data_IF_948440276978
#
_entry.id   IF_948440276978
#
_cell.length_a   1.000
_cell.length_b   1.000
_cell.length_c   1.000
_cell.angle_alpha   90.00
_cell.angle_beta   90.00
_cell.angle_gamma   90.00
#
_symmetry.space_group_name_H-M   'P 1'
#
loop_
_entity.id
_entity.type
_entity.pdbx_description
1 polymer ?
#
# COMPACT_ATOMS: atom_id res chain seq x y z
N UNK A 1 -14.22 51.93 -11.68
CA UNK A 1 -14.11 51.36 -9.67
C UNK A 1 -15.00 50.51 -9.61
N UNK A 2 -14.67 49.49 -9.41
CA UNK A 2 -15.60 48.28 -8.96
C UNK A 2 -14.53 47.27 -8.37
N UNK A 3 -15.14 47.23 -7.19
CA UNK A 3 -14.40 46.39 -6.03
C UNK A 3 -14.65 44.77 -6.30
N UNK A 4 -13.70 43.95 -5.74
CA UNK A 4 -13.50 42.19 -5.55
C UNK A 4 -14.76 42.16 -4.14
N UNK A 5 -15.47 41.59 -4.44
CA UNK A 5 -16.57 40.74 -3.29
C UNK A 5 -16.29 39.16 -3.36
N UNK A 6 -14.88 38.77 -2.40
CA UNK A 6 -14.64 38.11 -1.72
C UNK A 6 -15.74 37.34 -0.45
N UNK A 7 -16.18 36.12 -0.78
CA UNK A 7 -17.12 35.74 0.56
C UNK A 7 -16.10 35.93 1.86
N UNK A 8 -16.90 36.21 2.89
CA UNK A 8 -16.77 36.65 4.58
C UNK A 8 -16.44 35.22 5.10
N UNK A 9 -15.75 35.16 5.70
CA UNK A 9 -15.48 34.10 6.30
C UNK A 9 -17.03 33.78 7.56
N UNK A 10 -17.08 32.54 7.97
CA UNK A 10 -18.84 31.95 8.70
C UNK A 10 -17.76 32.14 9.72
N UNK A 11 -18.97 33.39 10.70
CA UNK A 11 -19.18 33.55 11.73
C UNK A 11 -19.92 32.66 13.12
N UNK A 12 -19.32 31.90 13.34
CA UNK A 12 -20.29 30.85 14.58
C UNK A 12 -21.11 31.52 15.29
N UNK A 13 -20.80 32.52 15.64
CA UNK A 13 -21.20 33.23 17.07
C UNK A 13 -22.11 34.49 16.44
N UNK A 14 -22.60 34.62 15.67
CA UNK A 14 -23.85 35.25 15.04
C UNK A 14 -25.00 34.51 15.40
N UNK A 15 -25.06 32.90 15.58
CA UNK A 15 -26.11 32.59 15.68
C UNK A 15 -27.22 33.01 16.57
N UNK A 16 -28.53 33.63 16.31
CA UNK A 16 -29.56 33.43 17.15
C UNK A 16 -29.39 32.41 17.93
N UNK A 17 -30.18 31.98 19.42
CA UNK A 17 -30.42 30.99 19.57
C UNK A 17 -32.07 30.50 19.34
N UNK A 18 -32.29 29.07 19.35
CA UNK A 18 -33.41 28.72 18.53
C UNK A 18 -34.81 29.17 19.25
N UNK A 19 -35.19 29.51 18.57
CA UNK A 19 -36.46 29.55 19.44
C UNK A 19 -37.44 28.94 19.98
N UNK A 20 -37.27 28.59 21.08
CA UNK A 20 -38.19 27.23 22.04
C UNK A 20 -39.18 27.90 21.42
N UNK A 21 -39.68 27.12 20.66
CA UNK A 21 -41.54 27.02 20.36
C UNK A 21 -42.27 26.63 22.07
N UNK A 22 -43.20 27.77 22.20
CA UNK A 22 -44.02 27.94 23.00
C UNK A 22 -44.72 27.11 23.38
N UNK A 23 -44.97 26.42 24.39
CA UNK A 23 -46.33 25.77 25.14
C UNK A 23 -47.43 26.39 24.65
N UNK A 24 -48.38 26.08 23.78
CA UNK A 24 -49.76 26.32 23.60
C UNK A 24 -50.32 26.22 24.92
N UNK A 25 -51.08 26.96 25.92
CA UNK A 25 -51.90 26.78 26.65
C UNK A 25 -53.27 26.88 25.81
N UNK A 26 -54.15 25.91 25.76
CA UNK A 26 -55.24 25.42 25.60
C UNK A 26 -56.25 25.85 26.47
N UNK A 27 -57.71 26.46 26.24
CA UNK A 27 -58.30 27.22 27.34
C UNK A 27 -59.02 26.48 28.05
N UNK A 28 -59.11 26.24 29.22
CA UNK A 28 -60.20 25.82 30.69
C UNK A 28 -61.43 26.31 30.53
N UNK A 29 -62.38 25.48 30.40
CA UNK A 29 -63.82 25.82 30.57
C UNK A 29 -64.92 24.84 29.97
N UNK A 30 -65.03 24.19 30.67
CA UNK A 30 -65.93 22.93 30.18
C UNK A 30 -65.80 21.58 31.41
N UNK A 31 -66.58 21.35 32.61
CA UNK A 31 -66.70 20.23 32.99
C UNK A 31 -67.61 19.09 32.09
N UNK A 32 -66.47 18.03 31.00
CA UNK A 32 -67.12 17.02 30.95
C UNK A 32 -66.15 16.25 31.38
N UNK A 33 -66.18 14.79 32.01
CA UNK A 33 -65.32 13.76 31.99
C UNK A 33 -64.82 13.54 30.36
N UNK A 34 -62.88 13.86 30.01
CA UNK A 34 -62.75 12.80 29.40
C UNK A 34 -62.81 12.10 28.67
N UNK A 35 -63.74 11.44 28.13
CA UNK A 35 -63.81 9.75 27.67
C UNK A 35 -62.61 9.67 27.06
N UNK A 36 -61.62 8.57 27.86
CA UNK A 36 -60.30 7.87 27.11
C UNK A 36 -60.44 7.26 26.10
N UNK A 37 -60.13 7.54 25.00
CA UNK A 37 -60.07 6.86 23.31
C UNK A 37 -58.99 5.92 24.00
N UNK A 38 -60.29 4.44 23.81
CA UNK A 38 -59.98 3.41 23.58
C UNK A 38 -59.16 3.08 22.81
N UNK A 39 -57.55 2.39 22.87
CA UNK A 39 -56.47 2.09 21.63
C UNK A 39 -57.27 1.22 20.68
N UNK A 40 -57.13 1.61 19.23
CA UNK A 40 -57.77 0.76 18.19
C UNK A 40 -56.76 -0.64 18.26
N UNK A 41 -57.78 -1.23 17.14
CA UNK A 41 -57.29 -2.70 17.60
C UNK A 41 -56.12 -3.08 16.81
N UNK A 42 -55.32 -2.36 16.37
CA UNK A 42 -54.23 -2.42 15.18
C UNK A 42 -52.81 -2.02 15.57
N UNK A 43 -52.50 -2.30 16.96
CA UNK A 43 -51.24 -2.20 17.37
C UNK A 43 -51.08 -3.12 18.95
N UNK A 44 -51.22 -4.50 18.55
CA UNK A 44 -51.22 -5.32 19.47
C UNK A 44 -49.98 -6.26 18.68
N UNK A 45 -48.84 -6.27 18.87
CA UNK A 45 -48.09 -7.22 18.89
C UNK A 45 -48.07 -8.23 19.44
N UNK A 46 -48.43 -9.05 19.52
CA UNK A 46 -48.67 -10.17 20.84
C UNK A 46 -47.13 -11.02 21.67
N UNK A 47 -47.47 -11.03 22.57
CA UNK A 47 -46.20 -11.57 23.32
C UNK A 47 -45.15 -12.45 22.87
N UNK A 48 -46.51 -13.60 21.68
CA UNK A 48 -45.61 -14.71 21.19
C UNK A 48 -44.89 -13.97 20.00
N UNK A 49 -45.33 -13.04 19.38
CA UNK A 49 -45.02 -12.05 18.28
C UNK A 49 -43.70 -11.66 17.99
N UNK A 50 -43.63 -10.91 19.70
CA UNK A 50 -42.23 -10.18 20.00
C UNK A 50 -41.04 -11.08 20.32
N UNK A 51 -41.49 -12.36 21.08
CA UNK A 51 -40.37 -13.40 21.27
C UNK A 51 -39.96 -13.99 19.86
N UNK A 52 -40.98 -14.34 18.87
CA UNK A 52 -40.05 -14.43 17.43
C UNK A 52 -39.48 -14.01 16.77
N UNK A 53 -39.95 -12.66 16.55
CA UNK A 53 -38.79 -11.28 16.33
C UNK A 53 -37.58 -11.37 16.56
N UNK A 54 -37.29 -11.63 18.36
CA UNK A 54 -36.10 -11.52 19.31
C UNK A 54 -35.70 -12.97 18.73
N UNK A 55 -36.01 -13.95 18.54
CA UNK A 55 -35.93 -15.17 18.23
C UNK A 55 -35.05 -15.19 16.61
N UNK A 56 -35.46 -14.71 16.00
CA UNK A 56 -34.77 -14.17 14.57
C UNK A 56 -33.52 -13.27 14.77
N UNK A 57 -33.79 -12.24 15.38
CA UNK A 57 -32.79 -11.01 15.88
C UNK A 57 -31.13 -12.12 16.23
N UNK A 58 -31.49 -12.76 16.44
CA UNK A 58 -30.18 -14.19 17.84
C UNK A 58 -29.80 -14.74 16.51
N UNK A 59 -30.37 -15.25 16.18
CA UNK A 59 -30.38 -16.19 14.36
C UNK A 59 -29.78 -15.53 13.78
N UNK A 60 -30.23 -14.45 13.20
CA UNK A 60 -29.61 -13.66 12.11
C UNK A 60 -27.93 -12.87 12.64
N UNK A 61 -28.06 -12.65 14.40
CA UNK A 61 -26.47 -12.42 14.97
C UNK A 61 -25.86 -13.32 14.69
N UNK A 62 -25.86 -14.66 15.14
CA UNK A 62 -25.47 -16.09 14.88
C UNK A 62 -25.28 -16.02 13.68
N UNK A 63 -25.43 -16.19 12.95
CA UNK A 63 -25.53 -16.71 11.08
C UNK A 63 -24.25 -15.35 11.08
N UNK A 64 -24.56 -14.05 11.06
CA UNK A 64 -23.64 -13.33 10.63
C UNK A 64 -22.21 -13.15 11.54
N UNK A 65 -22.23 -13.84 12.96
CA UNK A 65 -21.19 -14.03 13.40
C UNK A 65 -20.22 -15.60 12.93
N UNK A 66 -21.51 -16.41 12.63
CA UNK A 66 -20.61 -17.79 12.27
C UNK A 66 -20.01 -16.84 10.56
N UNK A 67 -20.64 -16.15 9.61
CA UNK A 67 -20.17 -16.11 8.33
C UNK A 67 -18.75 -15.28 8.84
N UNK A 68 -18.49 -13.96 10.08
CA UNK A 68 -17.46 -13.58 10.43
C UNK A 68 -16.51 -14.36 10.50
N UNK A 69 -16.74 -15.43 11.36
CA UNK A 69 -15.65 -16.26 12.08
C UNK A 69 -15.24 -17.41 10.67
N UNK A 70 -15.82 -18.03 9.78
CA UNK A 70 -15.74 -18.62 8.40
C UNK A 70 -14.82 -17.12 7.76
N UNK A 71 -15.05 -16.11 7.66
CA UNK A 71 -14.29 -15.70 6.85
C UNK A 71 -12.70 -14.78 7.57
N UNK A 72 -12.95 -15.10 8.39
CA UNK A 72 -11.57 -14.56 9.27
C UNK A 72 -10.73 -15.89 9.50
N UNK A 73 -11.33 -17.27 9.92
CA UNK A 73 -10.55 -18.32 9.28
C UNK A 73 -9.98 -18.37 8.01
N UNK A 74 -10.59 -18.06 6.58
CA UNK A 74 -10.12 -17.96 5.28
C UNK A 74 -9.07 -16.94 5.42
N UNK A 75 -9.19 -15.38 6.24
CA UNK A 75 -8.52 -14.28 5.81
C UNK A 75 -6.65 -14.91 6.81
N UNK A 76 -6.89 -15.87 7.92
CA UNK A 76 -5.68 -16.19 8.62
C UNK A 76 -4.78 -16.93 7.41
N UNK A 77 -5.55 -17.90 6.86
CA UNK A 77 -5.12 -19.19 5.90
C UNK A 77 -4.15 -17.65 4.79
N UNK A 78 -4.51 -17.34 4.23
CA UNK A 78 -3.92 -16.06 3.19
C UNK A 78 -3.09 -15.61 3.80
N UNK A 79 -2.78 -15.10 5.15
CA UNK A 79 -2.10 -14.38 5.31
C UNK A 79 -0.78 -15.63 5.57
N UNK A 80 -1.38 -16.56 6.06
CA UNK A 80 0.10 -17.84 6.47
C UNK A 80 0.71 -17.97 5.10
N UNK A 81 -0.11 -18.49 4.12
CA UNK A 81 0.39 -18.27 2.40
C UNK A 81 1.20 -17.30 2.09
N UNK A 82 0.93 -16.14 2.64
CA UNK A 82 1.78 -15.36 1.89
C UNK A 82 2.95 -15.05 2.86
N UNK A 83 3.15 -15.39 4.34
CA UNK A 83 4.16 -15.82 5.28
C UNK A 83 4.99 -16.82 4.76
N UNK A 84 4.58 -17.79 4.23
CA UNK A 84 4.85 -19.00 4.08
C UNK A 84 5.88 -19.07 2.93
N UNK A 85 5.39 -18.09 2.01
CA UNK A 85 5.99 -17.83 0.15
C UNK A 85 7.22 -17.26 1.18
N UNK A 86 7.05 -15.97 1.67
CA UNK A 86 8.15 -15.27 1.59
C UNK A 86 9.49 -16.43 2.41
N UNK A 87 9.17 -16.69 3.32
CA UNK A 87 9.85 -17.93 4.30
C UNK A 87 10.62 -18.59 3.25
N UNK A 88 9.55 -19.57 2.26
CA UNK A 88 10.29 -20.42 1.51
C UNK A 88 10.98 -19.61 0.40
N UNK A 89 10.71 -18.79 -0.39
CA UNK A 89 11.73 -17.61 -1.29
C UNK A 89 13.09 -17.86 -1.13
N UNK A 90 14.04 -18.96 -1.52
CA UNK A 90 14.72 -19.32 -1.56
C UNK A 90 16.52 -17.69 -1.53
N UNK A 91 17.38 -17.86 -0.82
CA UNK A 91 18.18 -16.72 -0.79
C UNK A 91 19.05 -17.17 -1.83
N UNK A 92 19.07 -16.32 -2.95
CA UNK A 92 20.51 -17.03 -3.93
C UNK A 92 21.78 -15.56 -4.18
N UNK A 93 21.88 -15.17 -2.83
CA UNK A 93 22.92 -14.23 -2.75
C UNK A 93 22.66 -12.90 -3.85
N UNK A 94 23.98 -12.35 -3.33
CA UNK A 94 24.18 -10.90 -4.28
C UNK A 94 24.66 -11.17 -5.69
N UNK A 95 25.51 -11.89 -6.14
CA UNK A 95 26.37 -12.40 -7.22
C UNK A 95 25.28 -13.31 -8.12
N UNK A 96 24.93 -14.14 -7.67
CA UNK A 96 23.54 -15.02 -8.86
C UNK A 96 22.30 -13.52 -9.22
N UNK A 97 22.13 -12.65 -8.24
CA UNK A 97 20.85 -11.80 -8.93
C UNK A 97 21.69 -11.20 -10.22
N UNK A 98 22.88 -10.58 -9.83
CA UNK A 98 23.69 -9.64 -11.10
C UNK A 98 23.82 -11.03 -12.32
N UNK A 99 24.76 -11.77 -12.15
CA UNK A 99 24.71 -13.01 -13.17
C UNK A 99 23.68 -14.03 -13.85
N UNK A 100 23.16 -14.43 -12.90
CA UNK A 100 22.62 -15.20 -13.42
C UNK A 100 20.90 -15.15 -13.78
N UNK A 101 20.17 -14.32 -12.87
CA UNK A 101 18.90 -14.07 -12.75
C UNK A 101 18.34 -13.48 -13.80
N UNK A 102 16.93 -14.26 -14.54
CA UNK A 102 16.29 -13.85 -16.01
C UNK A 102 15.84 -12.66 -15.18
N UNK A 103 15.47 -11.59 -13.99
CA UNK A 103 14.57 -10.64 -14.49
C UNK A 103 15.61 -9.90 -13.68
N UNK A 104 17.44 -9.90 -13.82
CA UNK A 104 18.35 -8.72 -13.39
C UNK A 104 18.57 -7.43 -13.68
N UNK A 105 17.53 -7.08 -14.62
CA UNK A 105 17.32 -5.43 -14.86
C UNK A 105 16.00 -4.99 -14.17
N UNK A 106 15.18 -5.85 -14.28
CA UNK A 106 13.88 -5.35 -13.20
C UNK A 106 14.40 -5.14 -12.18
N UNK A 107 15.43 -6.05 -11.02
CA UNK A 107 15.66 -6.39 -9.87
C UNK A 107 16.72 -5.17 -9.83
N UNK A 108 17.35 -4.64 -10.93
CA UNK A 108 18.32 -3.48 -10.02
C UNK A 108 17.46 -2.06 -10.82
N UNK A 109 16.54 -2.30 -11.60
CA UNK A 109 15.56 -0.68 -11.67
C UNK A 109 14.77 -0.26 -10.64
N UNK A 110 14.39 -1.32 -10.07
CA UNK A 110 13.20 -1.59 -8.58
C UNK A 110 13.98 -1.08 -7.44
N UNK A 111 15.08 -1.78 -7.69
CA UNK A 111 16.28 -0.97 -6.31
C UNK A 111 17.00 0.87 -6.50
N UNK A 112 17.12 0.99 -7.45
CA UNK A 112 17.37 2.44 -8.07
C UNK A 112 16.00 3.54 -7.64
N UNK A 113 14.72 3.18 -8.10
CA UNK A 113 13.86 3.72 -7.86
C UNK A 113 13.60 3.60 -6.22
N UNK A 114 13.37 2.52 -5.92
CA UNK A 114 13.58 2.63 -3.91
C UNK A 114 14.54 3.27 -3.67
N UNK A 115 15.74 3.58 -4.27
CA UNK A 115 16.80 4.51 -3.85
C UNK A 115 16.77 5.96 -4.22
N UNK A 116 15.74 6.14 -5.00
CA UNK A 116 15.15 7.51 -5.29
C UNK A 116 14.55 7.84 -4.23
N UNK A 117 13.70 7.13 -4.26
CA UNK A 117 12.78 7.65 -3.32
C UNK A 117 13.01 8.22 -2.03
N UNK A 118 13.86 6.98 -1.63
CA UNK A 118 14.65 7.22 -0.09
C UNK A 118 15.40 8.32 0.15
N UNK A 119 16.43 8.68 -1.00
CA UNK A 119 17.28 9.58 -0.91
C UNK A 119 16.67 11.25 -1.24
N UNK A 120 15.32 11.70 -2.10
CA UNK A 120 15.06 12.59 -2.20
C UNK A 120 13.86 12.69 -1.09
N UNK A 121 13.19 11.91 -0.37
CA UNK A 121 12.29 11.93 0.89
C UNK A 121 12.29 12.11 2.19
N UNK A 122 13.41 11.04 2.47
CA UNK A 122 14.12 10.99 3.48
C UNK A 122 14.90 12.08 4.30
N UNK A 123 15.78 12.95 3.63
CA UNK A 123 15.68 14.26 4.53
C UNK A 123 15.17 14.96 5.11
N UNK A 124 15.07 15.54 6.01
CA UNK A 124 14.09 16.59 6.70
C UNK A 124 14.70 17.93 5.86
N UNK A 125 13.55 18.95 6.22
CA UNK A 125 13.20 20.39 5.22
C UNK A 125 14.78 20.98 5.27
N UNK A 126 15.41 21.13 6.73
CA UNK A 126 16.71 21.80 6.87
C UNK A 126 17.80 21.26 6.53
N UNK A 127 17.37 20.28 5.88
CA UNK A 127 18.67 19.39 5.21
C UNK A 127 18.89 19.85 3.80
N UNK A 128 20.01 20.83 3.66
CA UNK A 128 20.68 21.67 2.50
C UNK A 128 21.92 20.43 2.02
N UNK A 129 21.18 19.86 0.52
CA UNK A 129 22.72 19.00 -0.25
C UNK A 129 23.68 20.41 -0.13
N UNK A 130 24.76 19.45 -0.06
CA UNK A 130 26.21 20.32 0.85
C UNK A 130 26.65 20.61 2.11
N UNK A 131 25.31 20.17 2.69
CA UNK A 131 25.14 20.81 4.26
C UNK A 131 26.54 20.28 4.77
N UNK A 132 26.57 18.84 5.34
CA UNK A 132 27.86 17.98 5.37
C UNK A 132 29.29 18.64 5.14
N UNK A 133 29.22 18.81 3.85
CA UNK A 133 30.51 19.11 3.18
C UNK A 133 31.00 20.46 3.76
N UNK A 134 29.99 21.38 4.09
CA UNK A 134 30.25 22.75 4.79
C UNK A 134 30.50 22.55 6.06
N UNK A 135 30.37 21.41 6.57
CA UNK A 135 30.34 21.66 7.91
C UNK A 135 28.79 21.87 8.99
N UNK A 136 27.68 22.85 7.94
CA UNK A 136 26.61 22.90 8.58
C UNK A 136 25.85 21.64 8.24
N UNK A 137 25.56 20.96 9.84
CA UNK A 137 24.84 20.04 10.05
C UNK A 137 23.69 20.15 11.08
N UNK A 138 22.25 20.07 10.76
CA UNK A 138 21.34 20.09 12.05
C UNK A 138 21.40 19.81 13.75
N UNK A 139 22.47 18.66 13.28
CA UNK A 139 22.93 17.36 14.04
C UNK A 139 21.84 16.37 14.39
N UNK A 140 20.77 16.36 13.33
CA UNK A 140 19.94 15.60 13.52
C UNK A 140 19.69 14.40 12.51
N UNK A 141 20.29 13.17 13.23
CA UNK A 141 19.98 12.50 12.41
C UNK A 141 18.63 11.49 12.02
N UNK A 142 18.17 10.80 11.23
CA UNK A 142 17.34 10.48 10.94
C UNK A 142 17.07 9.31 11.45
N UNK A 143 15.62 8.99 12.29
CA UNK A 143 15.01 7.62 12.93
C UNK A 143 13.91 7.38 11.76
N UNK A 144 14.08 5.88 11.58
CA UNK A 144 13.64 5.20 10.31
C UNK A 144 12.60 4.00 10.86
N UNK A 145 11.42 3.87 10.94
CA UNK A 145 10.62 2.75 11.06
C UNK A 145 10.30 2.20 9.48
N UNK A 146 10.51 0.64 8.92
CA UNK A 146 10.87 0.28 7.85
C UNK A 146 9.75 -0.93 8.27
N UNK A 147 8.18 -0.69 7.50
CA UNK A 147 7.37 -1.53 7.87
C UNK A 147 7.07 -2.49 6.84
N UNK A 148 7.30 -3.92 6.80
CA UNK A 148 7.40 -4.62 5.31
C UNK A 148 9.17 -4.82 5.32
N UNK A 149 9.82 -4.80 6.23
CA UNK A 149 11.22 -4.97 5.91
C UNK A 149 12.01 -6.39 4.81
N UNK A 150 11.17 -7.15 5.19
CA UNK A 150 11.41 -8.68 4.49
C UNK A 150 12.73 -9.24 4.93
N UNK A 151 13.42 -9.27 4.09
CA UNK A 151 15.07 -9.93 4.64
C UNK A 151 16.19 -8.47 3.93
N UNK A 152 15.60 -7.62 5.04
CA UNK A 152 16.63 -6.35 4.70
C UNK A 152 16.90 -6.08 3.19
N UNK A 153 16.40 -5.55 2.63
CA UNK A 153 16.56 -5.37 1.13
C UNK A 153 17.30 -4.00 1.11
N UNK A 154 16.78 -2.87 1.97
CA UNK A 154 16.95 -1.67 1.60
C UNK A 154 18.02 -0.83 2.72
N UNK A 155 18.43 -2.12 3.66
CA UNK A 155 19.21 -1.50 4.88
C UNK A 155 20.50 -0.97 4.35
N UNK A 156 21.16 -1.25 2.54
CA UNK A 156 22.46 -0.65 2.02
C UNK A 156 22.02 0.63 1.56
N UNK A 157 20.68 1.02 1.30
CA UNK A 157 19.80 2.21 1.05
C UNK A 157 19.79 3.27 2.18
N UNK A 158 19.40 3.12 2.99
CA UNK A 158 19.50 3.69 4.60
C UNK A 158 20.82 4.02 4.59
N UNK A 159 22.07 3.13 5.10
CA UNK A 159 23.28 3.61 4.70
C UNK A 159 23.87 4.48 3.86
N UNK A 160 23.24 4.67 3.09
CA UNK A 160 23.87 5.71 1.94
C UNK A 160 22.51 6.93 1.95
N UNK A 161 21.85 6.79 2.65
CA UNK A 161 21.12 8.10 2.28
C UNK A 161 21.64 9.82 2.51
N UNK A 162 21.08 10.78 1.86
CA UNK A 162 21.91 11.36 2.15
C UNK A 162 21.98 12.06 3.68
N UNK A 163 21.00 12.12 4.52
CA UNK A 163 21.48 12.27 5.69
C UNK A 163 21.42 11.11 6.57
N UNK A 164 22.24 11.47 7.98
CA UNK A 164 22.52 9.84 8.21
C UNK A 164 21.52 8.88 9.24
N UNK A 165 21.41 8.20 9.16
CA UNK A 165 20.68 7.64 10.05
C UNK A 165 21.01 7.00 11.65
N UNK A 166 20.17 8.03 12.17
CA UNK A 166 21.18 6.72 14.14
C UNK A 166 20.15 5.78 14.27
N UNK A 167 18.88 5.32 14.19
CA UNK A 167 17.80 4.43 14.10
C UNK A 167 16.76 3.58 12.54
N UNK A 168 17.43 2.58 13.38
CA UNK A 168 16.57 1.75 11.80
C UNK A 168 15.85 0.46 12.77
N UNK A 169 14.73 0.75 12.92
CA UNK A 169 13.40 -0.61 13.36
C UNK A 169 12.81 -1.03 12.02
N UNK A 170 13.02 -2.14 11.63
CA UNK A 170 12.72 -2.95 10.61
C UNK A 170 11.39 -3.98 11.52
N UNK A 171 10.20 -4.09 10.65
CA UNK A 171 9.10 -4.77 11.37
C UNK A 171 8.43 -5.66 9.69
N UNK A 172 8.35 -6.96 10.06
CA UNK A 172 8.17 -7.73 9.09
C UNK A 172 7.04 -9.16 9.80
N UNK A 173 5.77 -9.66 9.32
CA UNK A 173 5.23 -10.48 9.83
C UNK A 173 6.18 -12.10 9.26
N UNK A 174 6.96 -12.47 8.99
CA UNK A 174 8.38 -13.53 8.69
C UNK A 174 8.80 -13.36 9.60
N UNK A 175 9.49 -14.66 10.05
CA UNK A 175 10.48 -14.70 11.12
C UNK A 175 11.98 -15.07 10.33
N UNK A 176 11.43 -15.99 9.43
CA UNK A 176 12.70 -15.79 8.38
C UNK A 176 13.15 -14.97 7.87
N UNK A 177 12.37 -14.23 7.68
CA UNK A 177 12.75 -13.12 6.34
C UNK A 177 13.64 -11.98 7.73
N UNK A 178 12.90 -11.89 8.90
CA UNK A 178 13.33 -11.25 10.17
C UNK A 178 15.11 -11.59 10.45
N UNK A 179 15.29 -12.73 10.55
CA UNK A 179 16.56 -13.23 10.76
C UNK A 179 17.43 -13.27 9.87
N UNK A 180 16.90 -13.26 8.33
CA UNK A 180 17.83 -12.97 7.29
C UNK A 180 18.55 -11.41 7.52
N UNK A 181 17.74 -10.61 7.52
CA UNK A 181 17.79 -9.09 7.73
C UNK A 181 18.73 -8.71 9.17
N UNK A 182 18.41 -9.93 9.89
CA UNK A 182 19.61 -9.49 11.22
C UNK A 182 20.88 -9.74 10.59
N UNK A 183 20.97 -10.90 9.95
CA UNK A 183 22.32 -11.64 9.36
C UNK A 183 22.98 -10.63 8.86
N UNK A 184 22.19 -10.23 7.48
CA UNK A 184 22.31 -8.89 6.64
C UNK A 184 23.51 -7.62 7.51
N UNK A 185 22.68 -7.32 8.27
CA UNK A 185 23.06 -6.32 9.30
C UNK A 185 24.03 -6.64 10.19
N UNK A 186 24.80 -7.86 10.62
CA UNK A 186 25.40 -8.25 11.17
C UNK A 186 26.70 -8.22 10.44
N UNK A 187 26.43 -8.34 8.80
CA UNK A 187 27.31 -8.51 8.06
C UNK A 187 27.84 -7.03 7.46
N UNK A 188 27.11 -6.06 7.43
CA UNK A 188 27.39 -4.46 7.66
C UNK A 188 28.39 -4.66 8.20
N UNK A 189 27.96 -4.35 9.50
CA UNK A 189 28.68 -4.07 10.90
C UNK A 189 30.36 -4.67 10.66
N UNK A 190 29.91 -6.11 10.74
CA UNK A 190 31.82 -6.54 10.64
C UNK A 190 32.25 -5.90 9.79
N UNK A 191 32.28 -5.66 8.08
CA UNK A 191 32.67 -4.88 7.36
C UNK A 191 33.08 -3.52 8.13
N UNK A 192 32.50 -2.67 8.58
CA UNK A 192 32.51 -1.43 9.26
C UNK A 192 34.14 -1.55 10.36
N UNK A 193 33.66 -2.39 11.33
CA UNK A 193 34.90 -2.80 12.09
C UNK A 193 35.92 -3.15 11.73
N UNK A 194 35.96 -4.06 10.82
CA UNK A 194 37.23 -4.44 10.19
C UNK A 194 38.34 -3.25 9.38
N UNK A 195 37.77 -1.58 9.49
CA UNK A 195 38.09 -0.44 9.02
C UNK A 195 38.63 -0.63 6.75
N UNK A 196 37.44 -0.69 6.17
CA UNK A 196 38.09 -1.46 5.02
C UNK A 196 39.29 -1.31 4.16
N UNK A 197 40.37 -2.27 4.46
CA UNK A 197 41.54 -2.33 4.03
C UNK A 197 41.40 -3.13 2.51
N UNK A 198 40.41 -3.39 2.17
CA UNK A 198 39.87 -3.99 0.81
C UNK A 198 39.55 -3.09 -0.42
N UNK A 199 39.81 -1.66 -0.38
CA UNK A 199 40.41 -0.93 -1.21
C UNK A 199 41.46 -0.26 -1.59
N UNK A 200 42.36 -1.22 -2.59
CA UNK A 200 43.35 -0.84 -3.01
C UNK A 200 43.07 0.40 -3.95
N UNK A 201 43.47 1.53 -3.52
CA UNK A 201 43.23 2.97 -4.21
C UNK A 201 42.87 4.08 -2.97
N UNK A 202 44.02 4.45 -1.91
CA UNK A 202 43.98 5.54 -0.96
C UNK A 202 44.02 6.13 -1.92
N UNK A 203 43.13 7.27 -2.26
CA UNK A 203 43.72 9.17 -2.68
C UNK A 203 43.18 9.63 -1.75
N UNK A 204 44.01 10.83 -1.24
CA UNK A 204 43.60 12.07 -0.27
C UNK A 204 42.20 12.63 -0.17
N UNK A 205 41.60 12.38 -1.45
CA UNK A 205 40.12 12.81 -0.71
C UNK A 205 39.21 11.60 -0.50
N UNK A 206 38.93 10.41 -0.15
CA UNK A 206 38.02 9.62 -0.10
C UNK A 206 37.36 9.83 1.08
N UNK A 207 36.48 10.46 1.22
CA UNK A 207 35.21 10.39 2.42
C UNK A 207 35.40 9.39 3.62
N UNK A 208 35.07 9.77 5.20
CA UNK A 208 34.82 8.73 6.03
C UNK A 208 33.79 7.72 5.56
N UNK A 209 33.48 7.04 6.27
CA UNK A 209 31.70 5.73 6.07
C UNK A 209 31.57 6.21 6.94
N UNK A 210 30.01 7.08 6.85
CA UNK A 210 29.11 7.33 7.77
C UNK A 210 29.19 5.87 8.81
N UNK A 211 29.33 6.19 10.23
CA UNK A 211 29.08 5.21 10.82
C UNK A 211 27.61 4.47 10.83
N UNK A 212 27.66 3.14 10.93
CA UNK A 212 26.69 2.91 10.62
C UNK A 212 25.53 2.41 12.16
N UNK A 213 24.33 2.81 11.40
CA UNK A 213 23.29 3.44 12.30
C UNK A 213 23.00 1.69 13.04
N UNK A 214 22.03 1.93 14.05
CA UNK A 214 21.74 1.29 15.06
C UNK A 214 20.19 0.37 14.59
N UNK A 215 20.22 -1.06 14.64
CA UNK A 215 19.11 -1.52 14.09
C UNK A 215 18.49 -2.47 15.11
N UNK A 216 17.59 -1.97 14.89
CA UNK A 216 16.14 -3.49 16.00
C UNK A 216 15.31 -3.76 14.82
N UNK A 217 15.01 -5.02 14.68
CA UNK A 217 14.19 -6.12 14.26
C UNK A 217 13.18 -6.86 14.88
N UNK A 218 11.98 -6.77 14.01
CA UNK A 218 10.73 -7.66 15.12
C UNK A 218 10.18 -8.32 13.86
N UNK A 219 9.25 -9.35 14.78
CA UNK A 219 8.32 -10.44 14.23
C UNK A 219 7.04 -9.49 14.47
N UNK A 220 5.98 -9.06 13.45
CA UNK A 220 4.87 -8.23 14.02
C UNK A 220 4.19 -8.22 12.33
N UNK A 221 3.27 -8.65 12.70
CA UNK A 221 1.55 -8.41 11.99
C UNK A 221 1.21 -6.90 12.34
N UNK A 222 1.86 -5.88 11.00
CA UNK A 222 1.52 -4.69 10.94
C UNK A 222 0.17 -4.20 10.60
N UNK A 223 -0.66 -4.76 10.09
CA UNK A 223 -1.93 -4.62 9.31
C UNK A 223 -3.22 -4.97 10.37
N UNK A 224 -2.40 -6.34 10.88
CA UNK A 224 -3.71 -6.53 12.15
C UNK A 224 -3.88 -6.39 13.69
N UNK A 225 -2.44 -5.64 13.27
CA UNK A 225 -2.08 -5.60 14.99
C UNK A 225 -1.87 -3.84 15.40
N UNK A 226 -1.40 -3.64 16.92
CA UNK A 226 -0.61 -2.07 16.62
C UNK A 226 0.24 -2.67 17.10
N UNK A 227 1.41 -1.85 16.68
CA UNK A 227 3.19 -1.86 16.81
C UNK A 227 3.05 -1.20 18.28
N UNK A 228 2.33 -0.55 18.49
CA UNK A 228 2.85 0.61 19.63
C UNK A 228 3.11 -0.74 21.23
N UNK A 229 3.06 -2.02 21.23
CA UNK A 229 3.27 -2.92 22.01
C UNK A 229 4.97 -2.94 21.59
N UNK A 230 5.89 -2.80 21.03
CA UNK A 230 7.04 -3.31 20.63
C UNK A 230 7.79 -1.49 21.08
N UNK A 231 8.44 -1.95 22.44
CA UNK A 231 9.40 -1.25 23.10
C UNK A 231 10.17 -0.06 22.45
N UNK A 232 10.66 -0.76 21.76
CA UNK A 232 11.57 0.47 20.53
C UNK A 232 10.85 1.14 20.09
N UNK A 233 9.82 1.27 19.71
CA UNK A 233 8.47 2.27 19.11
C UNK A 233 7.67 2.82 19.41
N UNK A 234 7.54 2.36 21.11
CA UNK A 234 7.33 3.31 22.72
C UNK A 234 8.41 4.42 22.93
N UNK A 235 9.35 4.06 22.67
CA UNK A 235 10.81 4.84 23.41
C UNK A 235 10.87 5.52 22.41
N UNK A 236 10.95 5.88 21.32
CA UNK A 236 11.12 6.71 19.82
C UNK A 236 9.58 7.88 19.67
N UNK A 237 8.08 7.16 20.25
CA UNK A 237 7.07 7.78 20.24
C UNK A 237 5.89 7.15 19.53
N UNK A 238 5.05 7.03 19.77
CA UNK A 238 3.56 6.60 19.09
C UNK A 238 2.49 7.30 19.69
N UNK A 239 1.87 8.05 18.73
CA UNK A 239 0.81 8.79 19.28
C UNK A 239 -1.03 8.54 18.47
N UNK A 240 -1.47 8.30 19.04
CA UNK A 240 -3.01 8.04 18.32
C UNK A 240 -4.24 9.39 18.44
N UNK A 241 -3.28 10.45 18.86
CA UNK A 241 -4.01 11.61 18.69
C UNK A 241 -3.95 12.25 17.54
N UNK A 242 -4.68 13.32 17.09
CA UNK A 242 -4.69 14.19 16.01
C UNK A 242 -4.03 15.30 16.29
N UNK A 243 -3.54 15.11 17.38
CA UNK A 243 -2.53 16.17 18.30
C UNK A 243 -1.36 15.79 18.32
N UNK A 244 -0.75 16.04 16.90
CA UNK A 244 0.73 15.79 16.08
C UNK A 244 1.58 15.84 17.47
N UNK A 245 2.40 15.06 17.52
CA UNK A 245 3.66 15.29 19.06
C UNK A 245 5.20 15.15 18.50
N UNK A 246 5.83 16.06 19.12
CA UNK A 246 7.15 15.99 18.38
C UNK A 246 8.17 15.25 18.25
N UNK A 247 7.61 13.98 19.12
CA UNK A 247 8.01 12.69 19.43
C UNK A 247 7.71 11.71 17.87
N UNK A 248 8.51 10.34 17.27
CA UNK A 248 8.39 9.87 16.76
C UNK A 248 9.38 9.36 15.38
N UNK A 249 9.12 8.86 14.46
CA UNK A 249 10.07 8.48 13.57
C UNK A 249 9.70 9.70 12.64
N UNK A 250 11.03 9.91 12.24
CA UNK A 250 11.21 10.76 10.99
C UNK A 250 10.56 10.58 9.21
N UNK A 251 10.66 8.91 9.21
CA UNK A 251 10.56 7.94 7.93
C UNK A 251 9.80 7.14 8.31
N UNK A 252 8.30 6.80 7.93
CA UNK A 252 8.03 5.56 7.98
C UNK A 252 8.09 4.86 6.44
N UNK A 253 8.49 3.50 6.07
CA UNK A 253 8.68 3.32 4.77
C UNK A 253 8.05 2.02 4.60
N UNK A 254 7.36 1.95 3.78
CA UNK A 254 6.25 0.62 2.96
C UNK A 254 6.81 0.10 1.38
N UNK A 255 7.55 -0.52 0.91
CA UNK A 255 8.11 -1.07 -0.14
C UNK A 255 7.48 -2.37 -0.59
N UNK A 256 6.88 -2.55 -1.40
CA UNK A 256 5.93 -3.20 -1.97
C UNK A 256 5.57 -4.23 -0.81
N UNK A 257 4.64 -3.79 0.29
CA UNK A 257 4.34 -4.20 1.38
C UNK A 257 2.64 -4.53 1.70
N UNK A 258 2.08 -2.50 1.02
CA UNK A 258 0.91 -1.96 1.66
C UNK A 258 -0.35 -2.87 1.32
N UNK A 259 -0.10 -3.08 -0.09
CA UNK A 259 -1.27 -3.64 -0.90
C UNK A 259 -1.95 -5.06 0.13
N UNK A 260 -1.20 -5.56 0.55
CA UNK A 260 -1.67 -6.90 1.33
C UNK A 260 -2.73 -6.57 2.81
N UNK A 261 -2.20 -5.36 2.85
CA UNK A 261 -3.91 -4.42 3.97
C UNK A 261 -4.75 -4.09 3.58
N UNK A 262 -4.87 -4.26 1.80
CA UNK A 262 -6.21 -3.56 1.34
C UNK A 262 -6.98 -4.56 1.14
N UNK A 263 -6.84 -5.75 1.88
CA UNK A 263 -7.88 -6.78 2.24
C UNK A 263 -9.51 -6.36 2.72
N UNK A 264 -9.22 -5.57 3.91
CA UNK A 264 -10.35 -4.99 4.33
C UNK A 264 -10.02 -3.80 4.75
N UNK A 265 -11.19 -3.12 4.82
CA UNK A 265 -11.16 -1.76 5.33
C UNK A 265 -10.29 -1.96 7.22
N UNK A 266 -10.55 -2.44 8.17
CA UNK A 266 -10.06 -2.79 9.24
C UNK A 266 -8.76 -2.79 8.97
N UNK A 267 -8.34 -3.59 8.07
CA UNK A 267 -6.39 -3.92 7.97
C UNK A 267 -5.68 -2.45 7.73
N UNK A 268 -6.92 -1.91 6.66
CA UNK A 268 -6.12 -0.80 6.04
C UNK A 268 -6.35 0.53 7.16
N UNK A 269 -7.36 0.72 7.93
CA UNK A 269 -6.96 2.12 8.66
C UNK A 269 -6.63 1.85 10.19
N UNK A 270 -6.36 -0.19 10.59
CA UNK A 270 -4.98 -0.40 11.19
C UNK A 270 -3.27 -0.22 10.70
N UNK A 271 -3.80 -0.61 9.43
CA UNK A 271 -1.95 0.31 8.67
C UNK A 271 -1.77 1.65 9.19
N UNK A 272 -2.68 2.15 8.45
CA UNK A 272 -2.79 3.87 8.86
C UNK A 272 -2.63 4.32 10.56
N UNK A 273 -3.16 3.79 11.15
CA UNK A 273 -2.71 3.98 12.49
C UNK A 273 -1.24 3.92 12.87
N UNK A 274 -0.81 2.42 12.46
CA UNK A 274 0.56 2.36 12.75
C UNK A 274 1.55 3.13 12.05
N UNK A 275 1.24 3.77 10.82
CA UNK A 275 2.25 4.67 10.16
C UNK A 275 1.91 6.03 10.57
N UNK A 276 0.95 6.90 11.06
CA UNK A 276 0.44 8.01 11.28
C UNK A 276 0.87 7.95 13.08
N UNK A 277 0.67 6.81 13.53
CA UNK A 277 0.99 6.95 14.92
C UNK A 277 2.56 7.10 15.26
N UNK A 278 3.03 6.17 14.68
CA UNK A 278 5.08 6.18 14.48
C UNK A 278 5.45 7.52 14.06
N UNK A 279 4.79 8.34 13.61
CA UNK A 279 5.34 9.47 12.95
C UNK A 279 5.39 10.64 13.74
N UNK A 280 6.23 11.37 13.87
CA UNK A 280 6.03 12.76 14.39
C UNK A 280 5.44 13.60 13.83
N UNK A 281 5.54 15.18 14.06
CA UNK A 281 4.86 16.64 13.23
C UNK A 281 6.39 16.70 12.10
N UNK A 282 5.71 16.73 10.58
CA UNK A 282 6.92 16.78 9.13
C UNK A 282 7.63 15.46 9.04
N UNK A 283 7.54 14.34 9.47
CA UNK A 283 7.92 12.88 9.15
C UNK A 283 7.14 12.45 8.43
N UNK A 284 7.42 11.24 6.95
CA UNK A 284 7.33 11.34 5.51
C UNK A 284 7.06 9.71 5.96
N UNK A 285 5.95 9.56 5.00
CA UNK A 285 5.34 8.36 5.17
C UNK A 285 6.14 8.36 3.28
N UNK A 286 6.74 6.80 3.18
CA UNK A 286 6.94 6.97 1.87
C UNK A 286 6.48 5.58 1.56
N UNK A 287 6.42 4.92 0.00
CA UNK A 287 6.11 3.47 -0.19
C UNK A 287 6.21 3.27 -1.87
N UNK A 288 5.84 1.94 -1.90
CA UNK A 288 5.64 1.64 -3.23
C UNK A 288 4.75 0.54 -3.20
N UNK A 289 3.65 0.97 -4.35
CA UNK A 289 2.73 -0.35 -4.96
C UNK A 289 2.16 -0.23 -6.15
N UNK A 290 1.42 -1.69 -6.42
CA UNK A 290 1.01 -1.98 -7.55
C UNK A 290 -0.22 -0.80 -7.96
N UNK A 291 -0.41 0.08 -9.40
CA UNK A 291 -0.64 1.32 -9.77
C UNK A 291 -2.38 0.53 -10.34
N UNK A 292 -2.94 1.07 -9.25
CA UNK A 292 -4.66 0.97 -9.38
C UNK A 292 -4.93 1.36 -11.02
N UNK A 293 -4.41 2.45 -11.31
CA UNK A 293 -5.30 2.73 -12.63
C UNK A 293 -4.60 1.92 -13.89
N UNK A 294 -3.52 1.39 -13.45
CA UNK A 294 -2.81 0.13 -14.72
C UNK A 294 -3.79 -0.79 -14.09
N UNK A 295 -4.03 -1.21 -13.37
CA UNK A 295 -4.93 -2.87 -13.18
C UNK A 295 -6.23 -2.21 -13.09
N UNK A 296 -6.79 -1.43 -13.40
CA UNK A 296 -8.42 -0.48 -13.72
C UNK A 296 -8.54 -0.88 -15.63
N UNK A 297 -7.49 -0.09 -15.86
CA UNK A 297 -7.45 -0.12 -17.57
C UNK A 297 -7.37 -1.29 -18.28
N UNK A 298 -6.54 -2.61 -17.39
CA UNK A 298 -6.25 -3.99 -18.18
C UNK A 298 -7.64 -4.39 -17.70
N UNK A 299 -8.07 -3.96 -16.31
CA UNK A 299 -9.90 -4.70 -16.37
C UNK A 299 -10.73 -4.57 -17.59
N UNK A 300 -10.92 -2.88 -17.36
CA UNK A 300 -11.93 -2.54 -18.25
C UNK A 300 -11.60 -3.20 -19.81
N UNK A 301 -10.18 -3.34 -20.99
CA UNK A 301 -10.28 -3.77 -21.96
C UNK A 301 -10.71 -5.54 -21.71
N UNK A 302 -10.48 -5.85 -20.60
CA UNK A 302 -10.61 -7.45 -20.66
C UNK A 302 -12.26 -7.59 -20.85
N UNK A 303 -12.91 -6.96 -19.98
CA UNK A 303 -14.30 -6.86 -20.06
C UNK A 303 -14.93 -6.01 -21.17
N UNK A 304 -14.24 -5.53 -21.85
CA UNK A 304 -15.00 -4.54 -23.35
C UNK A 304 -15.01 -6.18 -24.72
N UNK A 305 -13.78 -6.55 -24.33
CA UNK A 305 -13.56 -7.74 -25.23
C UNK A 305 -14.33 -9.06 -24.56
N UNK A 306 -14.70 -9.10 -24.02
CA UNK A 306 -15.57 -10.00 -23.24
C UNK A 306 -16.54 -9.97 -23.31
N UNK A 307 -17.43 -8.42 -23.39
CA UNK A 307 -18.70 -8.07 -24.25
C UNK A 307 -18.87 -8.09 -25.79
N UNK A 308 -17.42 -7.45 -26.12
CA UNK A 308 -17.39 -7.91 -28.08
C UNK A 308 -17.97 -9.15 -28.28
N UNK A 309 -17.28 -10.01 -27.65
CA UNK A 309 -16.90 -11.91 -27.65
C UNK A 309 -18.78 -11.98 -27.51
N UNK A 310 -19.48 -11.81 -26.65
CA UNK A 310 -20.43 -12.10 -26.58
C UNK A 310 -21.54 -11.95 -27.57
N UNK A 311 -21.33 -10.47 -27.88
CA UNK A 311 -22.36 -9.64 -29.21
C UNK A 311 -22.16 -10.43 -30.29
N UNK A 312 -20.98 -10.68 -30.32
CA UNK A 312 -20.46 -11.45 -31.97
C UNK A 312 -21.11 -12.72 -32.17
N UNK A 313 -21.51 -13.08 -30.58
CA UNK A 313 -22.11 -14.58 -30.37
C UNK A 313 -23.52 -14.74 -30.47
N UNK A 314 -24.10 -13.49 -30.02
CA UNK A 314 -25.36 -12.85 -30.52
C UNK A 314 -26.05 -12.81 -31.75
N UNK A 315 -24.93 -12.84 -32.95
CA UNK A 315 -25.29 -11.89 -33.98
C UNK A 315 -26.05 -13.15 -35.15
N UNK A 316 -27.29 -13.31 -35.13
CA UNK A 316 -27.93 -14.16 -36.05
C UNK A 316 -27.14 -14.59 -37.76
N UNK A 317 -26.43 -13.81 -38.18
CA UNK A 317 -25.72 -13.49 -39.39
C UNK A 317 -25.00 -14.52 -39.57
N UNK A 318 -23.68 -15.12 -38.25
CA UNK A 318 -22.54 -15.98 -37.94
C UNK A 318 -23.02 -17.36 -39.02
N UNK A 319 -24.18 -17.69 -39.11
CA UNK A 319 -24.93 -19.20 -39.36
C UNK A 319 -24.64 -19.29 -40.82
N UNK A 320 -24.94 -17.92 -41.81
CA UNK A 320 -25.08 -18.01 -43.47
C UNK A 320 -23.11 -17.59 -43.89
N UNK A 321 -22.31 -18.26 -43.25
CA UNK A 321 -20.76 -18.40 -43.70
C UNK A 321 -20.02 -19.67 -43.38
N UNK A 322 -20.78 -21.03 -42.86
CA UNK A 322 -20.36 -21.95 -42.76
C UNK A 322 -20.70 -23.30 -43.44
N UNK A 323 -21.43 -22.81 -44.70
CA UNK A 323 -21.18 -23.81 -45.98
C UNK A 323 -20.12 -23.34 -46.71
N UNK A 324 -19.12 -24.24 -46.71
CA UNK A 324 -17.81 -24.62 -47.67
C UNK A 324 -16.77 -24.48 -46.78
N UNK A 325 -16.16 -25.32 -46.07
CA UNK A 325 -15.11 -25.68 -45.37
C UNK A 325 -14.80 -26.51 -44.15
N UNK A 326 -14.54 -27.70 -44.76
CA UNK A 326 -14.09 -28.79 -43.65
C UNK A 326 -13.74 -28.78 -42.46
N UNK A 327 -14.54 -29.71 -41.89
CA UNK A 327 -14.71 -30.19 -40.52
C UNK A 327 -13.72 -29.93 -39.73
N UNK A 328 -13.23 -29.06 -38.64
CA UNK A 328 -12.35 -28.95 -38.20
C UNK A 328 -13.29 -29.14 -36.73
N UNK A 329 -12.84 -30.46 -35.69
CA UNK A 329 -13.29 -30.93 -34.70
C UNK A 329 -14.13 -30.35 -33.89
N UNK A 330 -15.14 -30.05 -33.49
CA UNK A 330 -15.73 -29.42 -32.37
C UNK A 330 -15.13 -29.82 -31.16
N UNK A 331 -14.29 -28.91 -30.57
CA UNK A 331 -14.31 -28.73 -29.02
C UNK A 331 -15.87 -28.88 -28.39
N UNK A 332 -16.10 -30.35 -27.78
CA UNK A 332 -17.29 -30.16 -26.58
C UNK A 332 -17.31 -28.74 -25.55
N UNK A 333 -17.80 -28.35 -25.30
CA UNK A 333 -17.55 -27.44 -24.15
C UNK A 333 -17.59 -28.43 -23.24
N UNK A 334 -16.90 -29.18 -22.28
CA UNK A 334 -16.78 -30.11 -21.42
C UNK A 334 -18.64 -28.95 -20.23
N UNK A 335 -18.98 -29.52 -19.60
CA UNK A 335 -19.48 -29.16 -18.87
C UNK A 335 -18.55 -28.86 -17.48
N UNK A 336 -18.01 -27.70 -17.13
CA UNK A 336 -16.67 -27.63 -16.13
C UNK A 336 -16.06 -26.26 -16.62
N UNK A 337 -15.98 -25.45 -17.71
CA UNK A 337 -15.00 -24.10 -18.23
C UNK A 337 -15.22 -23.27 -17.00
N UNK A 338 -13.88 -23.15 -16.60
CA UNK A 338 -13.98 -21.98 -15.25
C UNK A 338 -14.48 -20.50 -15.90
N UNK A 339 -15.08 -19.80 -15.79
CA UNK A 339 -15.75 -18.59 -16.34
C UNK A 339 -14.24 -17.80 -16.27
N UNK A 340 -14.07 -17.24 -17.52
CA UNK A 340 -13.14 -16.64 -18.32
C UNK A 340 -12.81 -15.29 -17.39
N UNK A 341 -11.32 -15.43 -16.54
CA UNK A 341 -11.42 -14.13 -16.07
C UNK A 341 -10.05 -13.19 -16.32
N UNK A 342 -10.71 -12.24 -15.86
CA UNK A 342 -9.07 -11.36 -16.15
C UNK A 342 -7.64 -11.38 -15.77
N UNK A 343 -7.15 -11.52 -16.56
CA UNK A 343 -5.54 -12.03 -16.52
C UNK A 343 -4.92 -11.52 -18.20
N UNK A 344 -3.14 -10.72 -17.09
CA UNK A 344 -2.70 -10.14 -18.72
C UNK A 344 -1.00 -10.58 -17.85
N UNK A 345 -0.31 -10.32 -18.47
CA UNK A 345 1.20 -10.59 -18.24
C UNK A 345 2.00 -10.58 -19.70
N UNK A 346 3.57 -11.23 -18.98
CA UNK A 346 4.77 -11.61 -20.04
C UNK A 346 4.93 -12.77 -19.79
N UNK A 347 5.71 -12.76 -19.97
CA UNK A 347 7.11 -14.39 -19.67
C UNK A 347 7.72 -13.97 -18.57
N UNK A 348 7.79 -12.63 -18.12
CA UNK A 348 8.38 -12.84 -16.50
C UNK A 348 7.14 -12.35 -15.11
N UNK A 349 6.02 -11.46 -15.66
CA UNK A 349 4.67 -11.37 -14.31
C UNK A 349 3.89 -12.02 -15.25
N UNK A 350 2.84 -12.05 -14.40
CA UNK A 350 1.40 -12.28 -14.74
C UNK A 350 0.36 -11.77 -13.11
N UNK A 351 -0.45 -10.94 -13.88
CA UNK A 351 -1.83 -10.61 -12.76
C UNK A 351 -2.83 -11.44 -13.09
N UNK A 352 -3.59 -11.92 -12.04
CA UNK A 352 -4.92 -12.95 -12.26
C UNK A 352 -5.79 -12.68 -11.24
N UNK A 353 -7.06 -12.48 -11.98
CA UNK A 353 -8.17 -12.21 -10.79
C UNK A 353 -8.92 -13.57 -10.21
N UNK A 354 -9.19 -13.79 -9.76
CA UNK A 354 -9.85 -15.12 -9.09
C UNK A 354 -11.70 -14.94 -9.51
N UNK A 355 -12.35 -14.14 -10.05
CA UNK A 355 -13.20 -14.25 -9.98
C UNK A 355 -13.59 -12.69 -11.07
N UNK A 356 -15.01 -12.33 -11.32
CA UNK A 356 -16.03 -11.22 -11.75
C UNK A 356 -15.35 -10.03 -10.97
N UNK A 357 -14.68 -8.73 -12.23
CA UNK A 357 -13.61 -7.89 -12.20
C UNK A 357 -15.47 -6.81 -12.14
N UNK A 358 -14.97 -5.76 -11.71
CA UNK A 358 -15.61 -4.18 -12.33
C UNK A 358 -15.70 -3.99 -13.69
N UNK A 359 -16.62 -3.72 -14.59
CA UNK A 359 -16.81 -3.56 -15.49
C UNK A 359 -16.49 -2.18 -16.30
N UNK A 360 -16.34 -0.97 -15.46
CA UNK A 360 -15.72 -0.07 -15.45
C UNK A 360 -14.59 0.26 -15.27
N UNK A 361 -13.81 -1.21 -14.50
CA UNK A 361 -12.59 -0.82 -13.85
C UNK A 361 -12.58 -0.11 -12.52
N UNK A 362 -13.56 0.63 -12.32
CA UNK A 362 -13.37 1.38 -10.93
C UNK A 362 -13.65 0.40 -9.64
N UNK A 363 -12.87 -0.15 -9.03
CA UNK A 363 -13.24 -0.97 -7.67
C UNK A 363 -13.87 -0.25 -6.79
N UNK A 364 -14.67 -0.80 -6.46
CA UNK A 364 -16.28 -0.45 -5.36
C UNK A 364 -16.63 -1.84 -4.83
N UNK A 365 -16.57 -1.88 -3.66
CA UNK A 365 -15.69 -0.62 -2.28
C UNK A 365 -13.97 -0.84 -2.73
N UNK A 366 -13.49 -0.09 -1.79
CA UNK A 366 -12.16 -0.18 -2.81
C UNK A 366 -11.15 -0.80 -1.67
N UNK A 367 -11.86 -2.10 -0.95
CA UNK A 367 -10.84 -3.11 -0.26
C UNK A 367 -11.65 -4.21 -0.76
N UNK A 368 -11.23 -5.63 -0.57
CA UNK A 368 -11.52 -6.88 -0.76
C UNK A 368 -10.81 -7.28 -2.39
N UNK A 369 -10.48 -6.56 -3.06
CA UNK A 369 -10.04 -6.43 -4.68
C UNK A 369 -8.86 -7.65 -4.68
N UNK A 370 -8.97 -9.00 -4.74
CA UNK A 370 -8.11 -10.55 -4.82
C UNK A 370 -7.40 -10.22 -6.11
N UNK A 371 -5.95 -9.89 -6.35
CA UNK A 371 -5.49 -10.98 -7.56
C UNK A 371 -4.65 -11.60 -7.18
N UNK A 372 -3.85 -12.82 -7.76
CA UNK A 372 -3.04 -13.57 -7.84
C UNK A 372 -1.71 -12.85 -8.72
N UNK A 373 -0.32 -12.42 -8.32
CA UNK A 373 0.70 -11.73 -8.67
C UNK A 373 1.57 -12.88 -8.69
N UNK A 374 2.08 -13.19 -9.96
CA UNK A 374 3.61 -13.87 -10.38
C UNK A 374 4.60 -13.25 -10.44
N UNK A 375 6.02 -13.17 -10.13
CA UNK A 375 6.95 -12.73 -10.94
C UNK A 375 8.04 -13.79 -10.95
N UNK A 376 8.81 -13.76 -11.79
CA UNK A 376 9.51 -15.31 -11.96
C UNK A 376 10.83 -14.96 -10.95
N UNK A 377 11.01 -16.11 -9.98
CA UNK A 377 12.32 -15.59 -9.41
C UNK A 377 11.85 -15.32 -8.05
N UNK A 378 10.66 -14.54 -7.93
CA UNK A 378 10.50 -13.11 -6.51
C UNK A 378 9.50 -13.84 -5.90
N UNK A 379 7.87 -14.10 -6.39
CA UNK A 379 6.55 -14.25 -6.29
C UNK A 379 5.98 -15.49 -6.77
N UNK A 380 5.55 -16.52 -6.53
CA UNK A 380 5.09 -17.28 -6.76
C UNK A 380 3.40 -17.44 -6.44
N UNK A 381 2.73 -16.84 -7.49
CA UNK A 381 1.01 -16.86 -7.21
C UNK A 381 0.48 -15.82 -5.74
N UNK A 382 1.07 -14.70 -5.22
CA UNK A 382 0.77 -14.60 -4.17
C UNK A 382 -0.54 -13.92 -4.23
N UNK A 383 -1.50 -13.82 -3.01
CA UNK A 383 -2.50 -12.63 -3.22
C UNK A 383 -2.13 -11.63 -3.10
N UNK A 384 -2.56 -10.80 -3.75
CA UNK A 384 -2.36 -9.15 -3.29
C UNK A 384 -3.91 -8.87 -3.58
N UNK A 385 -3.89 -7.42 -2.92
CA UNK A 385 -5.10 -6.60 -3.37
C UNK A 385 -5.28 -5.42 -3.76
N UNK A 386 -6.28 -5.43 -4.71
CA UNK A 386 -5.78 -3.51 -5.03
C UNK A 386 -5.86 -3.08 -4.52
N UNK A 387 -5.33 -1.29 -4.48
CA UNK A 387 -5.58 -0.25 -3.62
C UNK A 387 -5.99 0.65 -4.73
N UNK A 388 -7.28 1.09 -4.59
CA UNK A 388 -7.52 2.34 -5.81
C UNK A 388 -6.98 3.71 -4.91
N UNK A 389 -6.20 3.77 -5.38
CA UNK A 389 -5.36 4.77 -4.93
C UNK A 389 -6.06 6.22 -4.55
N UNK A 390 -6.87 7.12 -4.55
CA UNK A 390 -7.82 8.38 -4.35
C UNK A 390 -8.46 7.86 -3.27
N UNK A 391 -8.85 6.27 -3.27
CA UNK A 391 -9.47 5.97 -1.91
C UNK A 391 -8.49 6.02 -0.97
N UNK A 392 -7.07 4.98 -1.18
CA UNK A 392 -6.18 5.49 -0.24
C UNK A 392 -5.78 6.99 0.21
N UNK A 393 -5.50 7.79 -0.97
CA UNK A 393 -5.32 8.89 -0.40
C UNK A 393 -6.44 9.69 0.65
N UNK A 394 -7.61 9.99 0.22
CA UNK A 394 -9.00 9.65 0.94
C UNK A 394 -8.77 9.44 2.35
N UNK A 395 -8.55 7.76 2.46
CA UNK A 395 -8.11 7.55 3.77
C UNK A 395 -7.16 7.54 4.46
N UNK A 396 -5.64 8.17 3.84
CA UNK A 396 -4.93 8.95 4.15
C UNK A 396 -5.42 10.55 5.65
N UNK A 397 -5.81 10.89 4.30
CA UNK A 397 -6.28 11.84 4.94
C UNK A 397 -6.90 12.44 6.45
N UNK A 398 -7.60 11.03 7.10
CA UNK A 398 -8.72 10.82 7.90
C UNK A 398 -7.49 10.88 9.18
N UNK A 399 -5.99 10.53 8.68
CA UNK A 399 -4.71 10.77 9.72
C UNK A 399 -3.59 11.33 9.67
N UNK A 400 -4.15 12.59 9.25
CA UNK A 400 -2.91 13.76 9.17
C UNK A 400 -1.99 13.70 7.96
N UNK A 401 -2.21 11.98 6.91
CA UNK A 401 -1.41 12.48 5.75
C UNK A 401 -1.31 13.12 5.09
N UNK A 402 -0.88 13.85 4.05
CA UNK A 402 -1.32 14.76 2.99
C UNK A 402 -0.34 14.55 2.00
N UNK A 403 -1.01 14.54 0.74
CA UNK A 403 0.01 13.88 -0.41
C UNK A 403 1.32 14.59 -1.10
N UNK A 404 2.54 14.05 -1.43
CA UNK A 404 3.66 15.27 -1.57
C UNK A 404 3.65 14.39 -3.06
N UNK A 405 3.97 13.38 -3.26
CA UNK A 405 4.07 12.90 -4.26
C UNK A 405 3.66 11.55 -4.83
N UNK A 406 3.40 11.31 -5.91
CA UNK A 406 2.74 9.93 -6.91
C UNK A 406 2.89 9.94 -8.24
N UNK A 407 3.68 9.09 -8.35
CA UNK A 407 4.10 8.87 -9.55
C UNK A 407 4.41 7.18 -10.16
N UNK A 408 3.82 7.07 -11.89
CA UNK A 408 4.52 5.43 -11.82
C UNK A 408 6.01 5.50 -12.05
N UNK A 409 6.41 4.10 -11.97
CA UNK A 409 7.93 3.80 -12.10
C UNK A 409 8.47 4.49 -13.10
N UNK A 410 8.16 4.43 -14.16
CA UNK A 410 8.25 5.07 -16.00
C UNK A 410 8.52 6.45 -15.75
N UNK A 411 7.60 7.29 -14.76
CA UNK A 411 7.83 8.64 -14.60
C UNK A 411 9.09 8.99 -13.62
N UNK A 412 9.18 8.19 -12.74
CA UNK A 412 10.33 8.49 -11.48
C UNK A 412 11.21 8.02 -12.87
N UNK A 413 11.85 7.25 -13.56
CA UNK A 413 12.88 7.02 -14.14
C UNK A 413 12.82 8.14 -15.24
N UNK A 414 11.76 8.89 -16.02
CA UNK A 414 11.78 9.80 -16.63
C UNK A 414 12.92 10.93 -15.91
N UNK A 415 12.19 11.22 -14.43
CA UNK A 415 12.27 12.52 -13.75
C UNK A 415 13.88 12.15 -13.75
N UNK A 416 14.62 11.59 -13.06
CA UNK A 416 15.39 11.41 -12.05
C UNK A 416 16.98 10.66 -12.84
N UNK A 417 16.63 10.06 -14.05
CA UNK A 417 17.84 9.15 -14.64
C UNK A 417 18.87 10.69 -15.07
N UNK A 418 18.57 11.84 -15.20
CA UNK A 418 19.53 12.64 -15.50
C UNK A 418 19.86 13.88 -14.35
N UNK A 419 19.56 13.75 -13.26
CA UNK A 419 19.44 14.03 -12.13
C UNK A 419 21.67 13.65 -11.67
N UNK A 420 22.40 14.49 -11.11
CA UNK A 420 23.36 15.01 -10.97
C UNK A 420 23.86 13.91 -10.07
N UNK A 421 22.80 13.12 -8.97
CA UNK A 421 23.16 12.05 -8.01
C UNK A 421 22.85 11.01 -8.53
N UNK A 422 21.45 11.12 -8.45
CA UNK A 422 20.68 9.81 -9.26
C UNK A 422 20.84 8.99 -10.48
N UNK A 423 21.47 9.81 -11.43
CA UNK A 423 21.75 9.56 -12.81
C UNK A 423 22.99 8.57 -12.75
N UNK A 424 24.13 9.12 -12.26
CA UNK A 424 25.03 8.36 -11.90
C UNK A 424 24.85 7.01 -11.02
N UNK A 425 23.84 7.06 -10.17
CA UNK A 425 23.57 5.58 -9.43
C UNK A 425 22.84 5.11 -10.14
N UNK A 426 21.88 4.93 -11.18
CA UNK A 426 21.74 4.15 -12.20
C UNK A 426 22.79 3.51 -13.07
N UNK A 427 23.85 3.94 -13.19
CA UNK A 427 25.00 3.48 -13.99
C UNK A 427 25.77 2.29 -13.14
N UNK A 428 25.85 2.78 -11.86
CA UNK A 428 26.37 1.89 -10.43
C UNK A 428 25.68 0.70 -10.39
N UNK A 429 24.52 0.75 -10.45
CA UNK A 429 23.40 -0.27 -10.03
C UNK A 429 22.84 -0.79 -11.24
N UNK A 430 23.60 -0.55 -12.53
CA UNK A 430 23.44 -1.28 -13.51
C UNK A 430 21.97 -1.30 -14.54
N UNK A 431 21.23 -0.40 -14.24
CA UNK A 431 19.95 0.16 -14.97
C UNK A 431 20.15 0.28 -16.11
N UNK A 432 21.10 1.32 -16.51
CA UNK A 432 21.80 1.73 -17.66
C UNK A 432 23.31 1.65 -17.95
N UNK A 433 23.28 1.77 -19.22
CA UNK A 433 25.12 1.80 -19.41
C UNK A 433 25.77 3.17 -19.11
N UNK A 434 27.38 2.77 -18.61
CA UNK A 434 27.72 4.08 -18.23
C UNK A 434 27.76 5.07 -19.37
N UNK A 435 27.91 6.35 -18.57
CA UNK A 435 27.86 7.85 -19.63
C UNK A 435 25.85 8.03 -20.38
N UNK A 436 25.42 7.76 -19.19
CA UNK A 436 23.91 7.98 -19.80
C UNK A 436 23.27 6.81 -20.78
N UNK A 437 24.45 5.75 -21.24
CA UNK A 437 23.76 4.69 -22.49
C UNK A 437 22.19 4.46 -22.05
N UNK A 438 22.16 3.66 -23.20
CA UNK A 438 20.63 2.71 -23.02
C UNK A 438 20.47 2.06 -21.90
N UNK A 439 18.98 1.89 -21.53
CA UNK A 439 18.57 0.76 -20.60
C UNK A 439 19.26 -0.55 -20.99
N UNK A 440 19.44 -0.65 -19.15
CA UNK A 440 20.21 -2.88 -19.19
C UNK A 440 19.02 -3.43 -18.84
N UNK A 441 17.72 -2.89 -18.82
CA UNK A 441 16.54 -3.74 -18.38
C UNK A 441 15.00 -3.36 -19.59
N UNK A 442 15.24 -5.09 -19.69
CA UNK A 442 14.20 -5.54 -21.11
C UNK A 442 12.79 -4.87 -21.76
N UNK A 443 12.59 -4.76 -22.85
CA UNK A 443 10.92 -4.42 -22.54
C UNK A 443 9.96 -5.24 -21.56
N UNK A 444 10.17 -6.44 -21.19
CA UNK A 444 9.09 -7.06 -20.43
C UNK A 444 9.09 -6.98 -19.28
N UNK A 445 10.78 -6.56 -18.94
CA UNK A 445 10.79 -5.89 -17.22
C UNK A 445 10.73 -4.60 -17.10
N UNK A 446 10.53 -3.28 -17.96
CA UNK A 446 10.16 -2.67 -18.05
C UNK A 446 8.73 -2.16 -17.88
N UNK A 447 7.92 -3.40 -18.44
CA UNK A 447 6.32 -3.41 -18.38
C UNK A 447 5.89 -3.82 -17.09
N UNK A 448 6.90 -5.17 -16.45
CA UNK A 448 6.31 -5.08 -15.11
C UNK A 448 7.17 -4.41 -14.31
N UNK A 449 7.93 -3.78 -14.44
CA UNK A 449 8.33 -2.38 -13.38
C UNK A 449 7.32 -1.35 -13.63
N UNK A 450 7.02 -1.10 -14.78
CA UNK A 450 5.66 0.04 -14.83
C UNK A 450 4.63 -0.34 -14.42
N UNK A 451 4.20 -1.28 -14.19
CA UNK A 451 2.81 -1.86 -12.96
C UNK A 451 3.09 -1.17 -11.91
N UNK A 452 3.94 -0.73 -11.11
CA UNK A 452 3.97 0.21 -9.67
C UNK A 452 4.05 1.81 -9.87
N UNK A 453 3.70 2.66 -8.77
CA UNK A 453 4.07 3.71 -8.24
C UNK A 453 4.99 3.66 -6.86
N UNK A 454 5.51 4.89 -6.87
CA UNK A 454 6.15 5.32 -5.85
C UNK A 454 5.23 6.45 -5.34
N UNK A 455 5.34 6.23 -3.80
CA UNK A 455 4.59 7.57 -3.08
C UNK A 455 5.35 8.38 -2.11
N UNK A 456 5.11 9.46 -1.91
CA UNK A 456 5.44 9.96 0.00
C UNK A 456 4.05 11.01 0.20
N UNK A 457 3.90 10.89 1.75
CA UNK A 457 2.92 11.81 2.52
C UNK A 457 3.47 12.34 3.41
N UNK A 458 3.39 13.42 3.82
CA UNK A 458 4.06 14.31 5.01
C UNK A 458 2.72 14.22 6.20
N UNK A 459 3.48 14.33 7.23
CA UNK A 459 2.59 14.47 9.05
C UNK A 459 2.33 15.34 8.91
N UNK A 460 0.75 15.90 9.03
CA UNK A 460 0.45 17.40 9.23
C UNK A 460 0.18 17.68 11.17
#
# INVERSE_FOLDING_TARGET
MAGDDLPQPYDAKALAPAKKRQRSNSPSGSEQPRKLKRPGQRARITDAQREELRQRAIEREREQAAAAAQTDHQRAAINDVVRAHYNSVPERGRDWRKTDSRIKGLRSFNNWVKSCIIQKFAPDEDHTPGAFERGISSGKELLILDIGCGKGGDLGKWQQAPQTVELYVGLDPADISIDQAKERYRGMAQRDRHGGRGGRGGGPYRRPQPRLFEARFHVKDCFGETIEDIEIIRQVGFTQSNISGDRGFDVVSMMFCMHYAFETEAKARQMLKNVAGSLKKGGRFIGTIPNSDVIGERVREFNEKQKAKAEKAEDPKADEAKEDGETEEGEEKEEGEAEETAEWGNEIYRVRFPGKTPEDGIFRPPFGWKYSFFLHEAVEEVPEYVVPWEAFRALAEDYNLELQYHKSFSDIWDTEKDDPTLGPLSERMGVRERGGGELLVSPEEMEAAAFYVGFCFYKV
#
